data_IF_771734890249
#
_entry.id   IF_771734890249
#
_cell.length_a   1.000
_cell.length_b   1.000
_cell.length_c   1.000
_cell.angle_alpha   90.00
_cell.angle_beta   90.00
_cell.angle_gamma   90.00
#
_symmetry.space_group_name_H-M   'P 1'
#
loop_
_entity.id
_entity.type
_entity.pdbx_description
1 polymer ?
#
# COMPACT_ATOMS: atom_id res chain seq x y z
N UNK A 1 -4.74 -9.38 18.19
CA UNK A 1 -5.91 -9.15 16.59
C UNK A 1 -6.03 -7.79 16.58
N UNK A 2 -6.63 -7.46 17.63
CA UNK A 2 -7.06 -5.78 17.36
C UNK A 2 -5.91 -5.08 17.10
N UNK A 3 -5.05 -4.94 17.74
CA UNK A 3 -3.68 -4.01 17.19
C UNK A 3 -3.06 -3.93 15.72
N UNK A 4 -2.92 -5.33 15.14
CA UNK A 4 -2.52 -5.72 13.88
C UNK A 4 -3.99 -5.00 12.56
N UNK A 5 -4.80 -5.12 12.62
CA UNK A 5 -6.26 -4.23 11.90
C UNK A 5 -5.89 -2.75 12.53
N UNK A 6 -5.67 -2.39 13.60
CA UNK A 6 -5.53 -0.84 13.79
C UNK A 6 -4.68 -0.41 12.61
N UNK A 7 -3.30 -1.06 12.77
CA UNK A 7 -2.23 -0.66 12.13
C UNK A 7 -2.41 -0.76 10.53
N UNK A 8 -3.18 -1.86 10.00
CA UNK A 8 -3.23 -1.60 8.99
C UNK A 8 -4.44 -0.60 8.52
N UNK A 9 -5.06 -0.04 8.72
CA UNK A 9 -5.95 0.96 9.20
C UNK A 9 -5.22 2.17 8.61
N UNK A 10 -4.79 2.38 9.46
CA UNK A 10 -3.74 3.15 9.48
C UNK A 10 -2.81 3.19 8.10
N UNK A 11 -2.06 2.61 7.56
CA UNK A 11 -1.36 2.35 6.55
C UNK A 11 -2.15 2.63 5.25
N UNK A 12 -3.49 2.41 5.04
CA UNK A 12 -4.98 2.39 4.19
C UNK A 12 -5.08 3.60 4.50
N UNK A 13 -5.32 4.64 5.65
CA UNK A 13 -5.50 5.83 5.66
C UNK A 13 -4.60 7.17 4.81
N UNK A 14 -3.08 6.34 5.40
CA UNK A 14 -1.49 7.27 4.70
C UNK A 14 -1.90 6.76 4.00
N UNK A 15 -1.70 5.59 2.60
CA UNK A 15 -1.88 5.77 1.66
C UNK A 15 -2.24 6.48 0.73
N UNK A 16 -3.94 6.45 0.89
CA UNK A 16 -5.12 7.13 0.18
C UNK A 16 -4.76 8.20 0.41
N UNK A 17 -4.35 8.88 1.37
CA UNK A 17 -3.94 10.53 1.10
C UNK A 17 -3.22 10.73 0.61
N UNK A 18 -2.02 10.04 0.50
CA UNK A 18 -1.02 10.14 -0.61
C UNK A 18 -1.02 9.84 -2.10
N UNK A 19 -1.94 9.35 -2.18
CA UNK A 19 -2.62 9.06 -3.96
C UNK A 19 -3.45 10.17 -4.37
N UNK A 20 -4.10 10.96 -3.36
CA UNK A 20 -4.98 12.04 -3.15
C UNK A 20 -4.18 13.30 -3.57
N UNK A 21 -3.14 13.51 -2.60
CA UNK A 21 -1.83 14.43 -3.19
C UNK A 21 -1.41 14.28 -4.12
N UNK A 22 -0.71 13.28 -4.35
CA UNK A 22 0.15 13.10 -6.06
C UNK A 22 -0.30 12.96 -7.22
N UNK A 23 -1.99 12.66 -7.22
CA UNK A 23 -2.72 12.01 -8.65
C UNK A 23 -3.98 12.93 -8.46
N UNK A 24 -4.09 13.69 -7.38
CA UNK A 24 -5.26 14.71 -7.46
C UNK A 24 -6.38 13.70 -7.36
N UNK A 25 -6.94 12.35 -7.03
CA UNK A 25 -8.30 12.29 -6.54
C UNK A 25 -8.94 12.19 -5.81
N UNK A 26 -10.14 11.96 -5.55
CA UNK A 26 -10.85 12.27 -4.25
C UNK A 26 -10.70 11.05 -3.99
N UNK A 27 -10.97 11.13 -1.86
CA UNK A 27 -10.83 9.99 -1.46
C UNK A 27 -11.51 8.98 -1.62
N UNK A 28 -12.84 9.09 -2.16
CA UNK A 28 -13.32 7.36 -2.17
C UNK A 28 -12.36 6.90 -3.74
N UNK A 29 -12.51 7.96 -4.17
CA UNK A 29 -11.69 7.06 -5.60
C UNK A 29 -10.51 6.47 -5.31
N UNK A 30 -9.38 7.27 -4.28
CA UNK A 30 -8.68 6.75 -3.79
C UNK A 30 -7.90 6.27 -3.13
N UNK A 31 -9.30 5.74 -1.71
CA UNK A 31 -8.95 4.51 -1.14
C UNK A 31 -9.60 3.29 -1.82
N UNK A 32 -11.03 3.28 -2.57
CA UNK A 32 -11.39 2.03 -3.51
C UNK A 32 -9.94 1.59 -4.23
N UNK A 33 -8.95 2.62 -4.97
CA UNK A 33 -7.97 2.17 -6.12
C UNK A 33 -6.89 1.15 -5.05
N UNK A 34 -6.59 2.17 -3.82
CA UNK A 34 -5.77 1.37 -3.16
C UNK A 34 -6.44 -0.11 -2.22
N UNK A 35 -7.52 0.28 -2.06
CA UNK A 35 -8.12 -1.53 -1.03
C UNK A 35 -8.21 -2.57 -2.00
N UNK A 36 -8.31 -2.53 -3.52
CA UNK A 36 -8.00 -3.59 -4.70
C UNK A 36 -7.47 -3.67 -5.08
N UNK A 37 -5.96 -2.99 -4.57
CA UNK A 37 -4.49 -3.54 -5.14
C UNK A 37 -4.38 -4.98 -4.51
N UNK A 38 -3.18 -5.38 -4.88
CA UNK A 38 -1.94 -6.32 -4.92
C UNK A 38 -1.42 -5.77 -3.38
N UNK A 39 -1.17 -4.72 -3.76
CA UNK A 39 -0.13 -4.51 -2.64
C UNK A 39 -1.59 -4.27 -1.73
N UNK A 40 -2.57 -4.03 -1.30
CA UNK A 40 -3.18 -3.95 -0.15
C UNK A 40 -3.66 -5.72 0.44
N UNK A 41 -3.52 -6.26 -0.76
CA UNK A 41 -3.94 -7.28 -0.67
C UNK A 41 -3.03 -7.97 0.33
N UNK A 42 -1.27 -8.03 0.02
CA UNK A 42 -0.34 -8.51 0.65
C UNK A 42 0.04 -7.71 1.84
N UNK A 43 -0.28 -6.06 2.12
CA UNK A 43 -0.53 -5.54 3.50
C UNK A 43 -1.26 -6.15 4.59
N UNK A 44 -2.41 -6.59 4.23
CA UNK A 44 -3.69 -7.51 4.80
C UNK A 44 -2.82 -9.04 5.38
N UNK A 45 -1.73 -9.51 4.53
CA UNK A 45 -1.62 -10.61 4.75
C UNK A 45 -0.53 -10.71 5.92
N UNK A 46 -0.98 -11.19 7.29
CA UNK A 46 0.20 -11.31 7.87
C UNK A 46 1.54 -12.26 7.58
N UNK A 47 1.24 -12.84 7.33
CA UNK A 47 3.01 -13.76 6.85
C UNK A 47 3.74 -12.78 5.79
N UNK A 48 3.77 -11.64 5.64
CA UNK A 48 4.31 -10.90 4.56
C UNK A 48 4.96 -9.95 5.56
N UNK A 49 4.76 -9.73 6.70
CA UNK A 49 4.84 -8.59 8.11
C UNK A 49 5.18 -7.49 7.13
N UNK A 50 4.25 -6.83 6.12
CA UNK A 50 4.53 -5.38 5.61
C UNK A 50 4.69 -4.33 6.12
N UNK A 51 4.33 -4.13 7.65
CA UNK A 51 3.84 -3.39 8.83
C UNK A 51 5.74 -2.69 9.10
N UNK A 52 6.56 -3.67 8.87
CA UNK A 52 7.99 -3.52 9.06
C UNK A 52 8.56 -2.41 8.28
N UNK A 53 7.75 -2.35 6.95
CA UNK A 53 8.61 -1.16 6.08
C UNK A 53 7.68 0.13 6.17
N UNK A 54 8.40 1.50 6.36
CA UNK A 54 7.65 2.38 6.19
C UNK A 54 6.23 2.49 5.28
N UNK A 55 5.38 3.24 5.55
CA UNK A 55 3.94 3.39 4.45
C UNK A 55 4.53 4.17 2.97
N UNK A 56 5.73 5.03 3.24
CA UNK A 56 6.20 5.21 1.45
C UNK A 56 7.10 4.27 0.65
N UNK A 57 7.46 3.03 0.90
CA UNK A 57 7.76 2.18 0.78
C UNK A 57 6.50 1.13 0.43
N UNK A 58 5.31 1.06 1.16
CA UNK A 58 4.33 0.23 0.58
C UNK A 58 3.80 1.74 -0.45
N UNK A 59 3.43 2.79 -0.71
CA UNK A 59 2.97 3.96 -1.32
C UNK A 59 3.87 3.41 -2.62
N UNK A 60 5.23 3.05 -3.00
CA UNK A 60 6.02 3.35 -3.82
C UNK A 60 5.82 1.46 -4.48
N UNK A 61 5.65 0.45 -3.45
CA UNK A 61 5.01 -0.71 -4.24
C UNK A 61 4.13 -0.89 -5.00
N UNK A 62 2.89 0.27 -4.16
CA UNK A 62 1.75 0.21 -5.24
C UNK A 62 1.90 1.02 -6.45
N UNK A 63 2.31 2.39 -6.24
CA UNK A 63 2.71 2.92 -7.62
C UNK A 63 3.76 1.60 -8.43
N UNK A 64 4.41 0.91 -8.17
CA UNK A 64 5.39 0.03 -8.73
C UNK A 64 3.93 -0.83 -9.72
N UNK A 65 3.18 -1.40 -8.53
CA UNK A 65 2.00 -2.20 -8.98
C UNK A 65 1.22 -1.48 -10.19
N UNK A 66 1.03 -0.22 -10.10
CA UNK A 66 0.32 0.57 -11.20
C UNK A 66 0.76 0.65 -12.66
N UNK A 67 2.24 0.36 -12.45
CA UNK A 67 3.38 0.55 -13.97
C UNK A 67 3.36 -0.72 -14.40
N UNK A 68 3.53 -1.61 -13.42
CA UNK A 68 4.25 -2.99 -14.00
C UNK A 68 2.87 -4.40 -13.48
N UNK A 69 1.88 -4.02 -13.01
CA UNK A 69 0.73 -5.03 -12.36
C UNK A 69 1.26 -6.07 -11.38
N UNK A 70 2.46 -5.94 -10.68
CA UNK A 70 3.29 -6.41 -10.12
C UNK A 70 4.21 -5.68 -8.88
N UNK A 71 3.70 -5.55 -7.10
CA UNK A 71 3.94 -4.90 -5.90
C UNK A 71 5.55 -5.22 -5.86
N UNK A 72 5.89 -6.64 -6.60
CA UNK A 72 7.34 -6.93 -6.30
C UNK A 72 8.23 -6.61 -6.72
N UNK A 73 8.08 -6.08 -8.25
CA UNK A 73 8.73 -5.37 -8.76
C UNK A 73 9.02 -3.74 -8.16
N UNK A 74 9.11 -3.47 -6.73
CA UNK A 74 9.74 -2.40 -6.20
C UNK A 74 11.07 -2.67 -6.03
N UNK A 75 11.66 -1.77 -6.36
CA UNK A 75 13.60 -1.86 -5.80
C UNK A 75 13.58 -2.32 -4.65
N UNK A 76 13.08 -2.22 -3.74
CA UNK A 76 12.47 -2.66 -2.13
C UNK A 76 12.60 -4.28 -1.51
N UNK A 77 11.78 -4.74 -3.11
CA UNK A 77 11.83 -6.27 -3.04
C UNK A 77 13.14 -7.09 -3.60
N UNK A 78 13.37 -6.22 -4.72
CA UNK A 78 14.52 -6.91 -5.67
C UNK A 78 15.71 -6.67 -5.31
N UNK A 79 15.73 -5.71 -4.15
CA UNK A 79 17.26 -5.47 -3.53
C UNK A 79 17.47 -6.56 -2.36
N UNK A 80 16.85 -7.59 -2.25
CA UNK A 80 17.16 -8.57 -0.74
C UNK A 80 17.57 -10.01 -1.60
#
# INVERSE_FOLDING_TARGET
MSEIFSLISKYISIITKQICEKYGYDEQTALRNFTSSETCRMLKNPELEMWEFCPDIIFEMWECEQITGNPRNSIYIRSK
#
